data_IF_061364052357
#
_entry.id   IF_061364052357
#
_cell.length_a   1.000
_cell.length_b   1.000
_cell.length_c   1.000
_cell.angle_alpha   90.00
_cell.angle_beta   90.00
_cell.angle_gamma   90.00
#
_symmetry.space_group_name_H-M   'P 1'
#
loop_
_entity.id
_entity.type
_entity.pdbx_description
1 polymer ?
#
# COMPACT_ATOMS: atom_id res chain seq x y z
N UNK A 1 6.65 -7.04 2.18
CA UNK A 1 6.80 -6.05 3.59
C UNK A 1 6.71 -4.46 2.85
N UNK A 2 6.42 -3.83 3.86
CA UNK A 2 6.59 -2.09 3.73
C UNK A 2 7.30 -1.19 4.54
N UNK A 3 7.50 -0.05 4.45
CA UNK A 3 7.08 1.40 4.72
C UNK A 3 7.21 2.64 4.32
N UNK A 4 6.65 3.31 4.77
CA UNK A 4 6.71 5.27 4.87
C UNK A 4 8.01 5.75 4.80
N UNK A 5 8.33 6.25 4.29
CA UNK A 5 9.35 7.07 4.10
C UNK A 5 9.33 8.79 4.89
N UNK A 6 8.85 8.46 5.75
CA UNK A 6 8.62 9.47 6.70
C UNK A 6 9.48 10.14 7.42
N UNK A 7 10.20 9.48 7.41
CA UNK A 7 11.44 9.24 8.86
C UNK A 7 12.65 8.33 8.51
N UNK A 8 13.61 8.80 9.38
CA UNK A 8 14.51 7.55 9.50
C UNK A 8 14.18 6.12 10.19
N UNK A 9 14.54 5.20 9.68
CA UNK A 9 14.02 4.16 10.05
C UNK A 9 14.40 4.10 11.33
N UNK A 10 12.92 3.84 12.02
CA UNK A 10 13.37 3.35 13.85
C UNK A 10 13.86 1.98 14.02
N UNK A 11 14.50 1.47 15.13
CA UNK A 11 14.96 0.09 15.74
C UNK A 11 13.37 -0.75 15.18
N UNK A 12 12.04 -0.49 15.07
CA UNK A 12 11.37 -1.73 15.30
C UNK A 12 11.29 -1.84 13.45
N UNK A 13 11.86 -0.85 12.36
CA UNK A 13 11.79 -1.05 11.32
C UNK A 13 12.35 -1.66 10.65
N UNK A 14 14.35 -1.78 11.24
CA UNK A 14 15.01 -2.59 11.46
C UNK A 14 14.96 -4.03 11.85
N UNK A 15 13.98 -4.02 12.46
CA UNK A 15 13.65 -5.14 13.53
C UNK A 15 12.50 -6.01 12.33
N UNK A 16 11.80 -5.79 11.78
CA UNK A 16 11.20 -5.88 10.60
C UNK A 16 11.13 -6.67 9.56
N UNK A 17 12.02 -5.86 9.36
CA UNK A 17 13.33 -5.66 7.89
C UNK A 17 13.91 -7.70 8.24
N UNK A 18 14.68 -7.46 9.19
CA UNK A 18 15.48 -8.52 9.43
C UNK A 18 14.63 -10.17 9.90
N UNK A 19 13.87 -9.86 9.95
CA UNK A 19 12.44 -10.82 10.63
C UNK A 19 12.21 -11.59 9.58
N UNK A 20 11.80 -10.68 8.54
CA UNK A 20 11.30 -10.51 6.74
C UNK A 20 12.54 -11.43 6.19
N UNK A 21 14.15 -11.07 6.29
CA UNK A 21 15.18 -11.51 5.58
C UNK A 21 15.10 -13.13 6.32
N UNK A 22 15.42 -13.12 7.74
CA UNK A 22 15.71 -14.32 8.43
C UNK A 22 14.34 -15.11 8.26
N UNK A 23 12.97 -15.42 8.19
CA UNK A 23 12.02 -16.13 7.53
C UNK A 23 12.35 -16.56 5.88
N UNK A 24 12.07 -15.58 5.31
CA UNK A 24 12.67 -15.80 3.78
C UNK A 24 13.85 -16.91 3.36
N UNK A 25 15.00 -16.41 4.19
CA UNK A 25 16.04 -17.51 4.21
C UNK A 25 15.42 -19.09 4.65
N UNK A 26 15.35 -19.22 5.94
CA UNK A 26 14.77 -20.51 6.63
C UNK A 26 13.70 -20.75 5.89
N UNK A 27 12.66 -20.10 5.51
CA UNK A 27 12.01 -20.94 4.19
C UNK A 27 12.31 -21.72 2.84
N UNK A 28 12.84 -20.77 2.46
CA UNK A 28 14.27 -21.25 0.95
C UNK A 28 14.59 -22.95 1.38
N UNK A 29 15.67 -22.87 2.87
CA UNK A 29 16.14 -23.97 3.02
C UNK A 29 15.57 -25.40 3.13
N UNK A 30 13.89 -24.98 4.00
CA UNK A 30 13.17 -26.03 4.21
C UNK A 30 12.58 -26.26 2.64
N UNK A 31 11.98 -25.48 1.86
CA UNK A 31 11.58 -26.02 0.20
C UNK A 31 12.06 -26.07 -0.54
N UNK A 32 13.56 -26.15 -0.63
CA UNK A 32 14.29 -26.41 -1.38
C UNK A 32 14.63 -27.92 -1.68
N UNK A 33 14.69 -28.94 -1.39
CA UNK A 33 14.00 -29.85 -1.89
C UNK A 33 13.11 -30.48 -2.46
N UNK A 34 11.64 -29.66 -2.43
CA UNK A 34 10.64 -29.67 -3.26
C UNK A 34 10.72 -28.80 -4.48
N UNK A 35 11.96 -27.67 -4.65
CA UNK A 35 12.01 -26.83 -5.60
C UNK A 35 10.95 -25.49 -5.75
N UNK A 36 10.46 -25.24 -4.43
CA UNK A 36 9.83 -23.84 -3.99
C UNK A 36 10.76 -22.74 -4.20
N UNK A 37 10.24 -21.64 -5.10
CA UNK A 37 10.87 -20.43 -5.06
C UNK A 37 10.36 -19.13 -4.05
N UNK A 38 11.56 -18.76 -3.69
CA UNK A 38 11.30 -17.86 -2.37
C UNK A 38 11.44 -16.78 -2.98
N UNK A 39 10.11 -15.44 -2.69
CA UNK A 39 11.26 -13.84 -2.95
C UNK A 39 10.48 -12.89 -1.97
N UNK A 40 11.35 -11.91 -1.89
CA UNK A 40 10.64 -10.86 -0.94
C UNK A 40 10.64 -9.64 -1.66
N UNK A 41 9.55 -9.23 -1.60
CA UNK A 41 8.63 -8.03 -1.84
C UNK A 41 8.40 -6.90 -0.70
N UNK A 42 9.03 -5.68 -1.25
CA UNK A 42 9.36 -4.17 -0.25
C UNK A 42 8.43 -3.76 -1.14
N UNK A 43 7.35 -2.53 -0.29
CA UNK A 43 6.70 -1.49 -0.87
C UNK A 43 7.32 -0.38 -0.18
N UNK A 44 7.59 0.42 -0.92
CA UNK A 44 7.99 1.84 -0.47
C UNK A 44 6.79 2.41 -0.69
N UNK A 45 6.12 3.21 0.45
CA UNK A 45 5.28 4.15 0.15
C UNK A 45 5.21 5.70 0.13
N UNK A 46 5.76 6.57 -0.44
CA UNK A 46 5.85 7.52 -0.38
C UNK A 46 4.14 8.67 -0.66
N UNK A 47 4.00 8.71 0.72
CA UNK A 47 3.14 9.44 0.65
C UNK A 47 3.28 11.14 1.73
N UNK A 48 4.79 11.10 1.87
CA UNK A 48 4.68 12.09 2.53
C UNK A 48 4.67 13.48 1.86
N UNK A 49 3.75 14.64 2.47
CA UNK A 49 3.77 16.02 1.71
C UNK A 49 5.45 16.86 1.60
N UNK A 50 5.88 16.27 0.38
CA UNK A 50 7.32 16.96 0.25
C UNK A 50 6.91 18.64 -0.37
N UNK A 51 7.51 19.59 0.44
CA UNK A 51 7.77 20.67 -0.90
C UNK A 51 8.86 20.24 -2.08
N UNK A 52 8.64 20.07 -3.06
CA UNK A 52 9.49 19.82 -4.02
C UNK A 52 10.48 20.42 -4.94
N UNK A 53 11.52 20.55 -4.28
CA UNK A 53 12.71 21.68 -4.07
C UNK A 53 13.40 20.77 -5.18
N UNK A 54 13.58 21.33 -6.38
CA UNK A 54 14.31 20.88 -7.51
C UNK A 54 15.94 21.01 -7.17
N UNK A 55 16.46 20.25 -6.95
CA UNK A 55 17.90 20.26 -6.61
C UNK A 55 18.15 20.42 -8.05
N UNK A 56 19.38 21.67 -8.32
CA UNK A 56 19.70 21.37 -9.34
C UNK A 56 20.44 19.86 -9.98
N UNK A 57 20.55 19.60 -11.39
CA UNK A 57 21.13 18.00 -11.07
C UNK A 57 22.74 18.35 -11.27
N UNK A 58 23.71 17.63 -9.99
CA UNK A 58 24.93 16.99 -10.55
C UNK A 58 25.01 16.45 -11.87
N UNK A 59 25.87 16.70 -12.07
CA UNK A 59 26.13 15.11 -13.89
C UNK A 59 26.15 13.87 -13.01
N UNK A 60 25.89 12.92 -14.31
CA UNK A 60 25.94 11.92 -14.17
C UNK A 60 26.75 10.88 -13.30
N UNK A 61 26.20 10.21 -12.48
CA UNK A 61 26.87 9.03 -11.89
C UNK A 61 25.89 7.55 -12.12
N UNK A 62 26.39 6.84 -12.72
CA UNK A 62 25.37 5.44 -12.98
C UNK A 62 24.85 4.63 -12.20
N UNK A 63 22.98 4.33 -12.58
CA UNK A 63 22.56 2.88 -12.61
C UNK A 63 21.99 2.83 -10.98
N UNK A 64 20.72 2.89 -11.14
CA UNK A 64 20.00 2.99 -10.08
C UNK A 64 19.78 1.40 -9.62
N UNK A 65 20.76 0.53 -9.26
CA UNK A 65 20.96 -0.39 -8.57
C UNK A 65 21.46 -0.05 -6.89
N UNK A 66 20.15 -0.58 -5.84
CA UNK A 66 20.71 -0.39 -4.47
C UNK A 66 21.52 -2.41 -4.62
N UNK A 67 23.11 -1.82 -5.15
CA UNK A 67 23.48 -3.75 -4.79
C UNK A 67 23.21 -3.32 -3.04
N UNK A 68 22.30 -4.45 -2.78
CA UNK A 68 22.64 -5.37 -1.68
C UNK A 68 23.64 -6.72 -1.47
N UNK A 69 24.35 -6.60 -0.57
CA UNK A 69 25.51 -7.46 -0.63
C UNK A 69 25.02 -8.92 -0.92
N UNK A 70 25.78 -9.59 -1.91
CA UNK A 70 25.58 -10.76 -2.22
C UNK A 70 25.00 -12.23 -1.72
N UNK A 71 23.67 -11.33 -1.14
CA UNK A 71 22.60 -12.49 -0.72
C UNK A 71 21.49 -12.84 -1.60
N UNK A 72 20.98 -13.92 -1.24
CA UNK A 72 20.13 -15.30 -2.17
C UNK A 72 18.76 -14.38 -2.62
N UNK A 73 18.71 -13.48 -1.97
CA UNK A 73 17.45 -13.03 -2.62
C UNK A 73 17.46 -11.32 -2.89
N UNK A 74 16.75 -11.42 -4.08
CA UNK A 74 16.42 -10.39 -4.97
C UNK A 74 15.34 -9.16 -4.61
N UNK A 75 15.32 -8.19 -3.89
CA UNK A 75 15.06 -7.01 -3.42
C UNK A 75 14.32 -6.73 -4.72
N UNK A 76 12.97 -6.76 -5.17
CA UNK A 76 11.82 -6.50 -6.39
C UNK A 76 11.67 -5.21 -5.59
N UNK A 77 11.34 -3.87 -5.82
CA UNK A 77 10.85 -2.70 -5.93
C UNK A 77 10.01 -2.85 -7.06
N UNK A 78 8.77 -3.87 -7.01
CA UNK A 78 7.40 -3.59 -8.04
C UNK A 78 6.33 -3.35 -7.00
N UNK A 79 6.00 -2.36 -6.41
CA UNK A 79 5.02 -2.60 -6.06
C UNK A 79 4.32 -0.89 -6.05
N UNK A 80 4.23 0.05 -6.77
CA UNK A 80 3.65 1.19 -7.16
C UNK A 80 3.07 1.05 -8.60
N UNK A 81 1.91 1.37 -9.51
CA UNK A 81 0.88 1.42 -9.11
C UNK A 81 -0.25 0.36 -9.59
N UNK A 82 -0.08 -0.93 -10.16
CA UNK A 82 -0.92 -1.41 -10.28
C UNK A 82 -1.58 -2.09 -8.86
N UNK A 83 -2.02 -1.35 -7.59
CA UNK A 83 -3.32 -1.98 -6.78
C UNK A 83 -4.65 -1.77 -8.07
N UNK A 84 -4.27 -1.84 -8.80
CA UNK A 84 -5.59 -2.46 -9.60
C UNK A 84 -6.79 -2.72 -8.52
N UNK A 85 -7.53 -1.67 -8.46
CA UNK A 85 -8.88 -1.61 -7.50
C UNK A 85 -9.15 -3.56 -7.86
N UNK A 86 -9.27 -3.72 -6.51
CA UNK A 86 -9.17 -5.42 -5.69
C UNK A 86 -10.72 -5.34 -7.13
N UNK A 87 -11.08 -7.05 -7.40
CA UNK A 87 -12.16 -6.87 -7.95
C UNK A 87 -13.85 -6.59 -7.10
N UNK A 88 -12.97 -7.07 -5.77
CA UNK A 88 -13.87 -6.32 -4.25
C UNK A 88 -14.33 -5.72 -4.05
N UNK A 89 -13.60 -4.59 -5.33
CA UNK A 89 -13.57 -2.74 -5.06
C UNK A 89 -14.83 -2.47 -6.16
N UNK A 90 -14.67 -2.67 -7.13
CA UNK A 90 -15.76 -3.04 -8.12
C UNK A 90 -16.63 -3.37 -8.02
N UNK A 91 -16.94 -3.97 -6.84
CA UNK A 91 -18.35 -4.02 -6.34
C UNK A 91 -19.22 -2.52 -5.73
N UNK A 92 -20.87 -2.76 -6.12
CA UNK A 92 -21.09 -1.48 -6.20
C UNK A 92 -21.13 -0.99 -5.04
N UNK A 93 -21.92 0.16 -4.78
CA UNK A 93 -21.60 1.42 -3.94
C UNK A 93 -21.94 1.05 -2.31
N UNK A 94 -22.64 0.07 -2.73
CA UNK A 94 -23.56 -0.71 -1.43
C UNK A 94 -22.11 -1.34 -0.46
N UNK A 95 -20.70 -2.00 -1.00
CA UNK A 95 -19.90 -2.64 -0.10
C UNK A 95 -18.81 -2.05 -0.13
N UNK A 96 -18.92 -0.51 -0.80
CA UNK A 96 -17.85 0.80 -0.52
C UNK A 96 -18.54 0.93 0.98
N UNK A 97 -19.97 1.10 1.29
CA UNK A 97 -20.43 1.89 2.65
C UNK A 97 -20.61 0.55 3.56
N UNK A 98 -20.71 -0.68 3.31
CA UNK A 98 -20.66 -1.65 4.57
C UNK A 98 -18.66 -1.30 4.74
N UNK A 99 -17.83 -1.18 3.95
CA UNK A 99 -16.41 -0.98 4.05
C UNK A 99 -15.99 0.26 4.98
N UNK A 100 -17.06 1.20 4.71
CA UNK A 100 -16.85 2.79 5.22
C UNK A 100 -17.09 2.55 6.61
N UNK A 101 -17.81 1.82 7.12
CA UNK A 101 -18.56 1.48 8.45
C UNK A 101 -17.41 1.18 9.71
N UNK A 102 -16.70 -0.19 8.96
CA UNK A 102 -15.32 -0.72 9.42
C UNK A 102 -14.20 0.11 9.33
N UNK A 103 -13.65 0.68 8.22
CA UNK A 103 -12.34 1.79 8.16
C UNK A 103 -12.62 2.82 8.14
N UNK A 104 -13.84 3.57 8.62
CA UNK A 104 -13.71 5.14 8.59
C UNK A 104 -14.89 5.00 9.16
N UNK A 105 -15.47 4.78 10.76
CA UNK A 105 -16.48 4.80 11.40
C UNK A 105 -17.15 6.18 11.83
N UNK A 106 -16.25 7.08 11.71
CA UNK A 106 -16.57 8.20 12.17
C UNK A 106 -16.79 9.41 10.70
N UNK A 107 -16.58 8.70 9.74
CA UNK A 107 -16.67 10.14 8.44
C UNK A 107 -18.01 8.99 7.82
N UNK A 108 -18.02 7.65 8.18
CA UNK A 108 -18.90 7.00 6.80
C UNK A 108 -17.97 6.76 5.68
N UNK A 109 -17.15 7.34 5.17
CA UNK A 109 -16.31 7.50 3.56
C UNK A 109 -14.89 6.99 4.03
N UNK A 110 -15.25 5.48 2.90
CA UNK A 110 -13.64 5.34 2.33
C UNK A 110 -13.11 6.36 2.11
N UNK A 111 -11.98 7.14 2.90
CA UNK A 111 -11.00 7.91 1.96
C UNK A 111 -10.33 7.92 1.11
N UNK A 112 -10.92 8.30 -0.31
CA UNK A 112 -9.98 8.14 -1.57
C UNK A 112 -9.33 9.57 -1.96
N UNK A 113 -8.17 9.84 -2.16
CA UNK A 113 -7.73 10.82 -2.24
C UNK A 113 -6.65 10.77 -3.77
N UNK A 114 -6.46 11.73 -4.41
CA UNK A 114 -6.17 12.39 -4.93
C UNK A 114 -5.07 13.67 -5.13
N UNK A 115 -3.78 13.97 -5.19
CA UNK A 115 -3.76 15.23 -5.21
C UNK A 115 -3.97 16.02 -6.82
N UNK A 116 -4.03 17.45 -6.08
CA UNK A 116 -4.10 18.48 -7.39
C UNK A 116 -3.51 18.16 -8.44
N UNK A 117 -3.62 18.26 -9.81
CA UNK A 117 -2.84 17.83 -10.83
C UNK A 117 -2.08 19.07 -10.83
N UNK A 118 -2.77 20.16 -10.54
CA UNK A 118 -2.10 21.39 -10.92
C UNK A 118 -0.30 21.44 -10.08
N UNK A 119 0.37 22.01 -10.99
CA UNK A 119 1.76 21.73 -10.74
C UNK A 119 1.66 22.71 -9.33
N UNK A 120 2.91 22.41 -8.25
CA UNK A 120 2.94 22.81 -7.09
C UNK A 120 1.86 22.82 -6.12
N UNK A 121 0.94 22.81 -6.41
CA UNK A 121 -0.69 22.45 -5.58
C UNK A 121 -0.60 21.21 -4.64
N UNK A 122 -0.51 20.36 -5.06
CA UNK A 122 -0.77 19.01 -4.03
C UNK A 122 -1.92 19.01 -3.19
N UNK A 123 -2.94 19.63 -2.65
CA UNK A 123 -4.13 19.56 -2.29
C UNK A 123 -4.83 18.60 -2.54
N UNK A 124 -5.34 17.74 -1.37
CA UNK A 124 -6.50 16.75 -1.83
C UNK A 124 -7.43 16.83 -0.85
N UNK A 125 -8.20 16.28 -0.75
CA UNK A 125 -9.77 16.18 0.20
C UNK A 125 -8.89 14.82 1.13
N UNK A 126 -8.75 15.11 2.49
CA UNK A 126 -8.20 13.88 3.63
C UNK A 126 -9.34 12.85 3.69
N UNK A 127 -10.31 13.38 3.84
CA UNK A 127 -11.38 13.03 4.37
C UNK A 127 -13.11 12.65 3.24
N UNK A 128 -12.59 12.54 2.17
CA UNK A 128 -13.24 12.49 0.91
C UNK A 128 -14.88 12.65 1.28
N UNK A 129 -15.17 14.09 1.41
CA UNK A 129 -15.66 14.77 1.83
C UNK A 129 -16.73 15.58 1.20
N UNK A 130 -15.64 16.00 -0.11
CA UNK A 130 -16.19 16.69 -1.39
C UNK A 130 -16.13 15.77 -2.77
N UNK A 131 -15.33 14.42 -2.46
CA UNK A 131 -15.76 13.90 -3.91
C UNK A 131 -17.10 12.97 -4.00
N UNK A 132 -17.16 12.88 -5.15
CA UNK A 132 -18.20 12.18 -5.98
C UNK A 132 -18.20 11.31 -6.49
N UNK A 133 -18.93 10.02 -6.85
CA UNK A 133 -18.72 8.76 -7.42
C UNK A 133 -19.84 8.65 -8.70
N UNK A 134 -19.22 8.32 -9.97
CA UNK A 134 -20.51 7.61 -10.88
C UNK A 134 -21.36 6.71 -9.96
N UNK A 135 -22.45 5.88 -11.03
CA UNK A 135 -22.87 4.74 -10.14
C UNK A 135 -22.68 3.88 -10.72
N UNK A 136 -21.72 3.53 -11.71
CA UNK A 136 -20.92 2.45 -12.60
C UNK A 136 -19.48 2.29 -11.48
N UNK A 137 -19.03 3.42 -10.58
CA UNK A 137 -17.73 3.40 -9.57
C UNK A 137 -16.63 3.24 -11.40
N UNK A 138 -16.69 3.96 -12.00
CA UNK A 138 -15.89 4.17 -13.18
C UNK A 138 -15.03 5.68 -13.20
N UNK A 139 -15.52 6.62 -12.64
CA UNK A 139 -15.12 7.79 -12.42
C UNK A 139 -15.14 8.45 -11.05
N UNK A 140 -14.13 8.70 -10.53
CA UNK A 140 -14.16 9.56 -9.33
C UNK A 140 -13.94 10.98 -9.82
N UNK A 141 -14.73 12.07 -8.99
CA UNK A 141 -14.72 13.57 -9.10
C UNK A 141 -14.13 13.95 -7.69
N UNK A 142 -12.86 14.53 -7.58
CA UNK A 142 -12.29 15.10 -6.80
C UNK A 142 -12.64 16.42 -7.05
N UNK A 143 -12.54 17.51 -5.46
CA UNK A 143 -13.11 19.08 -5.15
C UNK A 143 -11.63 20.09 -5.57
N UNK A 144 -11.41 20.43 -5.41
CA UNK A 144 -10.03 21.54 -5.02
C UNK A 144 -10.51 22.80 -4.66
N UNK A 145 -10.52 23.43 -3.57
CA UNK A 145 -10.84 24.69 -3.25
C UNK A 145 -10.21 25.53 -4.15
N UNK A 146 -9.31 25.18 -4.79
CA UNK A 146 -8.93 26.91 -5.71
C UNK A 146 -8.86 26.15 -7.18
N UNK A 147 -8.49 24.92 -7.86
CA UNK A 147 -8.67 24.29 -8.59
C UNK A 147 -9.96 23.53 -9.31
N UNK A 148 -10.76 23.87 -8.93
CA UNK A 148 -12.34 23.64 -8.78
C UNK A 148 -12.10 21.85 -8.98
N UNK A 149 -12.92 21.26 -10.26
CA UNK A 149 -13.27 19.37 -9.91
C UNK A 149 -11.84 19.27 -10.73
N UNK A 150 -11.77 17.89 -10.88
CA UNK A 150 -11.07 17.03 -11.13
C UNK A 150 -11.52 15.53 -11.55
N UNK A 151 -11.37 14.62 -12.78
CA UNK A 151 -12.07 13.38 -12.78
C UNK A 151 -10.89 12.90 -13.07
N UNK A 152 -11.08 11.48 -11.95
CA UNK A 152 -10.24 10.47 -12.58
C UNK A 152 -11.20 9.26 -13.02
N UNK A 153 -10.95 8.49 -14.09
CA UNK A 153 -11.47 7.25 -14.69
C UNK A 153 -10.35 5.35 -13.65
N UNK A 154 -10.96 5.20 -12.81
CA UNK A 154 -10.89 4.15 -12.14
C UNK A 154 -11.06 2.95 -13.10
N UNK A 155 -11.02 3.01 -14.15
CA UNK A 155 -11.29 1.72 -15.10
C UNK A 155 -9.14 2.14 -16.32
N UNK A 156 -9.13 3.20 -15.41
CA UNK A 156 -7.77 2.96 -16.73
C UNK A 156 -6.58 3.08 -15.78
N UNK A 157 -5.65 2.86 -16.19
CA UNK A 157 -4.03 2.28 -15.21
C UNK A 157 -3.61 3.64 -14.71
N UNK A 158 -3.52 4.54 -15.44
CA UNK A 158 -2.95 6.18 -15.91
C UNK A 158 -4.02 6.83 -14.30
N UNK A 159 -5.23 6.79 -14.51
CA UNK A 159 -6.04 7.19 -13.60
C UNK A 159 -6.33 6.50 -11.87
N UNK A 160 -6.11 4.72 -12.02
CA UNK A 160 -5.89 4.31 -10.56
C UNK A 160 -4.59 4.63 -9.90
N UNK A 161 -3.02 4.88 -10.72
CA UNK A 161 -2.20 5.50 -10.59
C UNK A 161 -2.11 6.62 -9.33
N UNK A 162 -3.10 7.40 -9.52
CA UNK A 162 -3.41 8.48 -8.41
C UNK A 162 -4.17 8.75 -8.12
N UNK A 163 -4.57 7.45 -7.69
CA UNK A 163 -5.43 7.48 -6.05
C UNK A 163 -4.23 7.16 -5.00
N UNK A 164 -4.74 7.97 -4.10
CA UNK A 164 -4.57 7.46 -2.66
C UNK A 164 -4.95 6.76 -1.56
N UNK A 165 -4.10 5.78 -0.78
CA UNK A 165 -5.55 5.30 0.34
C UNK A 165 -4.97 5.49 1.65
N UNK A 166 -5.77 6.04 2.23
CA UNK A 166 -5.12 5.49 4.17
C UNK A 166 -4.45 4.46 4.45
N UNK A 167 -3.61 4.61 5.21
CA UNK A 167 -3.25 3.34 6.09
C UNK A 167 -4.09 1.47 5.77
N UNK A 168 -5.17 2.11 6.40
CA UNK A 168 -6.68 0.56 6.89
C UNK A 168 -6.58 0.29 5.27
N UNK A 169 -7.28 1.36 4.22
CA UNK A 169 -7.71 0.93 3.22
C UNK A 169 -6.38 0.48 2.34
N UNK A 170 -4.98 0.97 2.24
CA UNK A 170 -4.20 0.30 1.55
C UNK A 170 -4.00 -0.65 2.09
N UNK A 171 -4.04 -1.03 3.16
CA UNK A 171 -3.43 -2.50 3.68
C UNK A 171 -4.91 -3.94 3.60
N UNK A 172 -5.99 -3.48 3.70
CA UNK A 172 -6.63 -4.11 2.60
C UNK A 172 -6.90 -4.41 1.23
N UNK A 173 -6.96 -3.07 0.32
CA UNK A 173 -6.56 -3.61 -1.64
C UNK A 173 -5.56 -4.74 -1.06
N UNK A 174 -4.61 -4.25 -0.47
CA UNK A 174 -3.11 -5.34 -0.68
C UNK A 174 -3.79 -6.60 -0.32
N UNK A 175 -4.31 -6.63 1.01
CA UNK A 175 -4.71 -8.04 1.19
C UNK A 175 -5.40 -8.78 0.46
N UNK A 176 -6.49 -8.13 -0.26
CA UNK A 176 -7.71 -8.71 -1.47
C UNK A 176 -6.42 -9.00 -2.81
N UNK A 177 -5.83 -8.12 -2.98
CA UNK A 177 -4.88 -8.26 -4.64
C UNK A 177 -4.03 -9.30 -4.02
N UNK A 178 -3.23 -9.35 -3.16
CA UNK A 178 -2.33 -10.54 -3.03
C UNK A 178 -3.24 -12.39 -2.72
N UNK A 179 -4.19 -11.99 -2.23
CA UNK A 179 -4.92 -13.22 -2.06
C UNK A 179 -5.69 -14.50 -3.03
N UNK A 180 -5.98 -12.83 -4.28
CA UNK A 180 -6.93 -13.31 -5.54
C UNK A 180 -5.73 -13.94 -6.60
N UNK A 181 -4.18 -14.40 -6.47
CA UNK A 181 -3.21 -15.65 -6.89
C UNK A 181 -3.72 -16.80 -5.82
N UNK A 182 -3.27 -17.47 -7.09
CA UNK A 182 -3.77 -19.14 -6.13
C UNK A 182 -1.64 -19.52 -6.53
N UNK A 183 -1.57 -19.25 -7.73
CA UNK A 183 -0.68 -19.63 -8.12
C UNK A 183 0.94 -19.35 -6.55
N UNK A 184 0.80 -18.02 -6.34
CA UNK A 184 1.63 -17.65 -4.84
C UNK A 184 1.13 -17.60 -3.76
N UNK A 185 1.36 -18.33 -3.16
CA UNK A 185 1.68 -18.04 -1.52
C UNK A 185 2.16 -17.28 -0.82
N UNK A 186 1.87 -16.38 0.28
CA UNK A 186 1.98 -14.70 0.32
C UNK A 186 1.99 -15.03 2.02
N UNK A 187 2.95 -14.42 2.33
CA UNK A 187 3.17 -14.19 3.89
C UNK A 187 3.50 -13.13 4.38
N UNK A 188 2.86 -12.04 5.49
CA UNK A 188 2.67 -10.58 5.30
C UNK A 188 4.15 -10.69 6.45
N UNK A 189 4.76 -9.75 6.60
CA UNK A 189 5.87 -9.53 7.90
C UNK A 189 5.94 -7.70 7.82
N UNK A 190 4.97 -7.62 9.49
CA UNK A 190 4.85 -6.29 10.08
C UNK A 190 5.23 -6.05 10.87
N UNK A 191 5.21 -4.72 11.61
CA UNK A 191 5.48 -4.70 13.04
C UNK A 191 4.20 -4.83 14.14
N UNK A 192 4.43 -5.51 15.18
CA UNK A 192 3.51 -5.90 16.35
C UNK A 192 2.59 -4.69 16.75
N UNK A 193 3.11 -3.26 16.11
CA UNK A 193 1.79 -1.97 16.44
C UNK A 193 0.45 -1.93 15.85
N UNK A 194 1.16 -3.44 14.29
CA UNK A 194 -0.25 -3.49 13.59
C UNK A 194 -1.81 -4.85 14.37
N UNK A 195 -0.77 -5.53 15.27
CA UNK A 195 -1.31 -7.18 15.82
C UNK A 195 -2.64 -6.63 16.81
N UNK A 196 -3.12 -7.58 16.98
CA UNK A 196 -4.28 -7.31 17.91
C UNK A 196 -5.46 -6.70 16.97
N UNK A 197 -6.13 -6.18 18.10
CA UNK A 197 -7.95 -5.72 17.36
C UNK A 197 -7.95 -4.84 16.38
N UNK A 198 -6.95 -4.37 16.05
CA UNK A 198 -6.86 -3.27 14.83
C UNK A 198 -6.37 -4.36 13.88
N UNK A 199 -6.13 -5.41 13.47
CA UNK A 199 -6.18 -5.89 12.61
C UNK A 199 -7.09 -6.64 12.31
N UNK A 200 -7.87 -7.35 13.24
CA UNK A 200 -8.87 -8.21 13.30
C UNK A 200 -9.96 -7.12 12.38
N UNK A 201 -10.36 -5.97 12.94
CA UNK A 201 -11.12 -5.29 12.64
C UNK A 201 -11.03 -4.73 11.46
N UNK A 202 -10.29 -4.33 10.57
CA UNK A 202 -9.65 -3.43 9.51
C UNK A 202 -9.14 -4.20 8.59
N UNK A 203 -8.42 -5.66 8.76
CA UNK A 203 -8.27 -6.65 7.93
C UNK A 203 -8.76 -7.77 7.87
N UNK A 204 -8.81 -8.58 8.63
CA UNK A 204 -9.09 -9.82 9.09
C UNK A 204 -10.94 -10.43 8.71
N UNK A 205 -11.60 -9.27 8.92
CA UNK A 205 -13.14 -9.24 8.88
C UNK A 205 -13.63 -9.13 7.53
N UNK A 206 -12.69 -8.51 7.11
CA UNK A 206 -12.87 -7.73 5.13
C UNK A 206 -12.24 -8.32 4.09
N UNK A 207 -11.57 -9.81 4.61
CA UNK A 207 -11.19 -10.63 3.20
C UNK A 207 -11.56 -11.88 3.32
N UNK A 208 -11.85 -12.37 1.99
CA UNK A 208 -12.37 -13.63 2.36
C UNK A 208 -11.50 -15.01 2.47
N UNK A 209 -9.42 -14.72 2.35
CA UNK A 209 -8.58 -15.28 1.97
C UNK A 209 -7.69 -15.17 3.01
N UNK A 210 -7.54 -15.37 4.27
CA UNK A 210 -6.46 -15.00 5.23
C UNK A 210 -5.25 -15.15 4.78
N UNK A 211 -4.19 -14.27 4.98
CA UNK A 211 -2.67 -14.54 4.49
C UNK A 211 -2.35 -14.38 5.95
N UNK A 212 -1.46 -15.33 5.91
CA UNK A 212 -0.33 -15.26 6.98
C UNK A 212 0.17 -13.93 7.37
N UNK A 213 0.43 -13.72 8.97
CA UNK A 213 0.75 -12.51 9.38
C UNK A 213 2.03 -12.72 10.27
N UNK A 214 2.80 -12.54 10.31
CA UNK A 214 4.11 -12.34 10.77
C UNK A 214 4.68 -11.16 11.60
N UNK A 215 4.03 -11.11 12.92
CA UNK A 215 4.83 -9.42 13.64
C UNK A 215 5.96 -9.48 13.77
N UNK A 216 6.61 -8.75 13.56
CA UNK A 216 7.89 -8.34 14.32
C UNK A 216 7.62 -7.71 15.72
N UNK A 217 9.03 -8.24 16.47
CA UNK A 217 8.21 -7.63 18.26
C UNK A 217 8.72 -6.07 18.23
N UNK A 218 7.10 -5.54 19.07
CA UNK A 218 7.45 -4.10 19.46
C UNK A 218 8.47 -3.39 20.04
N UNK A 219 9.29 -2.72 19.57
CA UNK A 219 10.51 -1.95 20.26
C UNK A 219 9.67 -0.83 20.03
N UNK A 220 9.96 -0.30 21.69
CA UNK A 220 9.36 1.08 21.90
C UNK A 220 10.84 1.49 22.29
N UNK A 221 11.62 2.49 21.97
CA UNK A 221 12.16 3.36 21.95
C UNK A 221 12.05 4.30 24.04
#
# INVERSE_FOLDING_TARGET
MGAQHNSSPHMGTLVTFRLAFALAKHIQEMTKPEGIDVSLSFDIVDTAPSEQRLLPRPEQTPSNHIRTSNGPFELKKNFSPALTCPKSFKGSSEKRAELAKSLAPDTGYLALRSPCPVKNCGLGDKHDIKNSYDDAMKKVTFVYPVHGEYHIDISSTVGVSRLEFNTPLRNLIRACTLGENEEVSWIRVTGSDYAGHCQEQLLCRNIDKLLPIVYASLITD
#
